data_IF_928866941697
#
_entry.id   IF_928866941697
#
_cell.length_a   1.000
_cell.length_b   1.000
_cell.length_c   1.000
_cell.angle_alpha   90.00
_cell.angle_beta   90.00
_cell.angle_gamma   90.00
#
_symmetry.space_group_name_H-M   'P 1'
#
loop_
_entity.id
_entity.type
_entity.pdbx_description
1 polymer ?
#
# COMPACT_ATOMS: atom_id res chain seq x y z
N UNK A 1 -9.35 1.97 6.12
CA UNK A 1 -8.35 1.72 5.11
C UNK A 1 -7.84 0.19 4.79
N UNK A 2 -7.82 0.09 6.12
CA UNK A 2 -7.54 -1.59 6.09
C UNK A 2 -8.37 -2.56 5.40
N UNK A 3 -9.53 -2.61 5.55
CA UNK A 3 -11.10 -2.74 4.50
C UNK A 3 -10.90 -2.63 2.52
N UNK A 4 -10.54 -1.62 2.64
CA UNK A 4 -10.03 -1.13 1.29
C UNK A 4 -9.17 -2.07 0.26
N UNK A 5 -7.88 -2.01 1.44
CA UNK A 5 -6.78 -2.85 1.12
C UNK A 5 -7.19 -4.09 0.84
N UNK A 6 -8.14 -4.95 1.60
CA UNK A 6 -8.59 -6.22 1.26
C UNK A 6 -9.40 -6.26 0.58
N UNK A 7 -10.45 -5.54 -0.35
CA UNK A 7 -11.36 -4.74 -1.69
C UNK A 7 -10.28 -4.63 -2.79
N UNK A 8 -9.98 -3.03 -2.83
CA UNK A 8 -9.71 -2.59 -3.93
C UNK A 8 -7.90 -2.56 -4.05
N UNK A 9 -7.26 -2.74 -2.67
CA UNK A 9 -5.97 -2.99 -2.74
C UNK A 9 -4.99 -3.88 -3.32
N UNK A 10 -4.32 -3.67 -3.97
CA UNK A 10 -3.16 -4.52 -4.43
C UNK A 10 -1.27 -4.85 -3.45
N UNK A 11 -1.29 -5.58 -3.17
CA UNK A 11 0.47 -5.72 -3.09
C UNK A 11 0.81 -6.57 -4.01
N UNK A 12 1.83 -5.61 -4.76
CA UNK A 12 3.04 -5.92 -5.32
C UNK A 12 4.15 -6.01 -5.74
N UNK A 13 4.90 -6.24 -6.77
CA UNK A 13 6.43 -6.18 -6.18
C UNK A 13 6.92 -5.12 -7.78
N UNK A 14 7.92 -4.67 -7.64
CA UNK A 14 8.28 -4.07 -8.46
C UNK A 14 10.78 -4.37 -8.35
N UNK A 15 10.20 -5.74 -9.42
CA UNK A 15 11.66 -6.19 -9.23
C UNK A 15 11.48 -6.82 -7.78
N UNK A 16 12.44 -6.57 -6.76
CA UNK A 16 12.59 -6.69 -5.53
C UNK A 16 11.94 -6.30 -4.62
N UNK A 17 11.28 -5.30 -4.58
CA UNK A 17 10.81 -3.96 -3.65
C UNK A 17 8.93 -4.36 -3.55
N UNK A 18 8.52 -4.92 -2.37
CA UNK A 18 6.66 -4.34 -2.34
C UNK A 18 6.83 -3.24 -2.43
N UNK A 19 4.98 -2.98 -3.06
CA UNK A 19 4.72 -1.73 -3.71
C UNK A 19 3.09 -2.18 -3.17
N UNK A 20 2.43 -1.38 -2.39
CA UNK A 20 1.03 -1.17 -2.23
C UNK A 20 0.43 -0.17 -2.66
N UNK A 21 -0.70 -0.36 -3.13
CA UNK A 21 -1.49 0.36 -4.51
C UNK A 21 -3.17 -0.16 -3.91
N UNK A 22 -3.80 1.26 -4.04
CA UNK A 22 -5.25 0.89 -4.05
C UNK A 22 -6.02 1.56 -4.80
N UNK A 23 -6.87 0.90 -5.91
CA UNK A 23 -7.02 1.59 -7.28
C UNK A 23 -8.87 2.19 -6.80
N UNK A 24 -9.21 3.32 -7.18
CA UNK A 24 -10.62 4.01 -7.26
C UNK A 24 -10.83 4.56 -8.52
N UNK A 25 -11.99 4.98 -8.78
CA UNK A 25 -12.36 6.00 -9.65
C UNK A 25 -12.69 7.56 -8.60
N UNK A 26 -13.18 7.64 -7.72
CA UNK A 26 -12.94 8.41 -6.65
C UNK A 26 -11.66 9.08 -6.35
N UNK A 27 -11.57 10.42 -7.33
CA UNK A 27 -10.30 11.42 -6.68
C UNK A 27 -10.38 11.29 -5.36
N UNK A 28 -11.55 12.22 -4.80
CA UNK A 28 -11.76 13.08 -3.61
C UNK A 28 -11.64 11.84 -2.71
N UNK A 29 -11.44 10.43 -2.46
CA UNK A 29 -11.45 9.37 -1.70
C UNK A 29 -10.16 8.75 -1.55
N UNK A 30 -9.27 9.30 -2.84
CA UNK A 30 -7.96 8.58 -3.35
C UNK A 30 -7.07 9.88 -2.18
N UNK A 31 -7.48 11.03 -2.70
CA UNK A 31 -7.16 12.34 -1.54
C UNK A 31 -7.14 11.94 -0.14
N UNK A 32 -8.07 11.97 0.45
CA UNK A 32 -8.79 11.55 1.91
C UNK A 32 -7.67 10.33 2.31
N UNK A 33 -7.95 9.26 1.46
CA UNK A 33 -6.58 7.96 1.65
C UNK A 33 -5.00 8.52 1.79
N UNK A 34 -4.54 9.50 0.86
CA UNK A 34 -3.38 10.15 1.00
C UNK A 34 -3.15 10.69 2.54
N UNK A 35 -4.17 11.52 2.64
CA UNK A 35 -4.08 12.43 4.13
C UNK A 35 -4.00 11.43 5.06
N UNK A 36 -5.08 10.34 5.08
CA UNK A 36 -5.11 9.12 6.45
C UNK A 36 -3.68 8.34 6.38
N UNK A 37 -3.22 8.39 5.31
CA UNK A 37 -1.47 7.86 5.14
C UNK A 37 -0.72 8.76 5.80
N UNK A 38 -0.57 9.74 5.23
CA UNK A 38 0.48 11.03 5.66
C UNK A 38 0.35 11.67 7.56
N UNK A 39 -0.87 11.29 7.82
CA UNK A 39 -0.93 11.50 9.32
C UNK A 39 -0.54 10.63 9.64
N UNK A 40 -0.46 9.35 9.74
CA UNK A 40 0.18 8.15 9.86
C UNK A 40 1.92 8.02 9.63
N UNK A 41 2.46 9.20 9.38
CA UNK A 41 3.83 9.06 8.63
C UNK A 41 4.02 8.65 7.45
N UNK A 42 3.32 7.40 6.84
CA UNK A 42 3.19 6.79 5.37
C UNK A 42 3.27 7.53 4.25
N UNK A 43 4.46 7.73 3.82
CA UNK A 43 4.16 8.88 2.40
C UNK A 43 3.80 7.58 1.02
N UNK A 44 2.91 8.41 0.27
CA UNK A 44 2.18 8.10 -0.85
C UNK A 44 2.19 8.70 -1.81
N UNK A 45 1.85 8.30 -3.35
CA UNK A 45 1.45 9.34 -4.64
C UNK A 45 0.85 8.68 -5.03
N UNK A 46 -0.02 9.44 -5.62
CA UNK A 46 -1.59 9.41 -6.90
C UNK A 46 -0.68 9.97 -7.84
N UNK A 47 -1.65 9.01 -8.89
CA UNK A 47 -1.38 9.09 -10.07
C UNK A 47 -3.15 8.54 -10.66
N UNK A 48 -3.33 8.50 -12.11
CA UNK A 48 -4.04 8.82 -13.06
C UNK A 48 -3.82 7.41 -14.11
N UNK A 49 -4.66 6.78 -14.01
CA UNK A 49 -4.52 5.41 -15.15
C UNK A 49 -5.83 5.81 -16.37
N UNK A 50 -4.99 6.61 -17.65
CA UNK A 50 -5.85 6.38 -18.39
C UNK A 50 -6.65 5.72 -19.06
N UNK A 51 -6.10 4.41 -18.94
CA UNK A 51 -6.43 3.37 -19.58
C UNK A 51 -7.92 2.76 -18.96
N UNK A 52 -7.78 2.81 -17.83
CA UNK A 52 -8.67 2.49 -16.69
C UNK A 52 -10.22 3.21 -15.99
N UNK A 53 -9.94 4.54 -16.64
CA UNK A 53 -9.94 6.02 -15.74
C UNK A 53 -10.57 5.67 -14.17
N UNK A 54 -9.06 5.43 -13.59
CA UNK A 54 -9.06 5.38 -12.34
C UNK A 54 -7.53 5.95 -12.07
N UNK A 55 -7.84 6.51 -10.92
CA UNK A 55 -7.19 7.16 -9.94
C UNK A 55 -6.03 5.81 -8.98
N UNK A 56 -4.78 5.83 -8.80
CA UNK A 56 -3.78 4.89 -8.17
C UNK A 56 -3.10 5.77 -6.84
N UNK A 57 -3.57 5.28 -5.89
CA UNK A 57 -2.49 5.35 -4.90
C UNK A 57 -1.61 4.43 -4.22
N UNK A 58 -0.39 5.08 -4.55
CA UNK A 58 0.65 4.03 -4.15
C UNK A 58 1.51 4.72 -3.14
N UNK A 59 1.92 3.30 -2.12
CA UNK A 59 3.32 3.45 -1.08
C UNK A 59 4.17 2.68 -1.96
N UNK A 60 5.34 3.10 -1.95
CA UNK A 60 6.46 2.43 -2.99
C UNK A 60 7.69 2.61 -2.28
N UNK A 61 7.66 3.21 -1.26
CA UNK A 61 9.33 3.63 -0.14
C UNK A 61 9.19 2.18 0.40
N UNK A 62 9.98 1.64 0.69
CA UNK A 62 10.75 0.90 1.76
C UNK A 62 10.43 0.87 2.81
N UNK A 63 10.81 1.91 3.59
CA UNK A 63 10.12 2.50 4.94
C UNK A 63 8.84 2.59 5.03
N UNK A 64 7.94 3.37 4.23
CA UNK A 64 6.82 3.39 4.67
C UNK A 64 5.83 2.58 3.96
N UNK A 65 6.51 1.29 3.00
CA UNK A 65 5.73 -0.12 3.14
C UNK A 65 5.95 -0.55 4.57
N UNK A 66 6.93 -0.80 4.89
CA UNK A 66 6.80 -1.40 6.43
C UNK A 66 6.41 -0.80 7.79
N UNK A 67 6.01 0.55 7.44
CA UNK A 67 5.53 1.18 8.28
C UNK A 67 3.84 1.29 8.53
N UNK A 68 3.51 0.97 7.13
CA UNK A 68 1.93 0.57 6.68
C UNK A 68 1.77 -0.97 7.25
N UNK A 69 3.01 -1.62 6.98
CA UNK A 69 2.53 -3.42 7.83
C UNK A 69 2.58 -3.47 9.02
N UNK A 70 3.53 -2.39 10.00
CA UNK A 70 3.47 -2.23 11.32
C UNK A 70 2.00 -1.67 12.12
N UNK A 71 1.68 -1.06 11.03
CA UNK A 71 0.32 -0.21 11.84
C UNK A 71 -0.89 -0.59 11.31
N UNK A 72 -1.15 -1.04 9.92
CA UNK A 72 -2.28 -1.64 9.97
C UNK A 72 -2.04 -3.16 9.14
N UNK A 73 -3.18 -3.84 9.75
CA UNK A 73 -3.42 -5.03 9.76
C UNK A 73 -4.49 -4.93 8.26
N UNK A 74 -3.92 -5.62 7.11
CA UNK A 74 -4.66 -6.18 5.89
C UNK A 74 -6.26 -7.39 6.52
N UNK A 75 -7.28 -7.07 6.17
CA UNK A 75 -8.21 -8.31 7.09
C UNK A 75 -8.51 -9.23 5.75
N UNK A 76 -7.36 -9.57 4.62
CA UNK A 76 -7.34 -10.43 3.71
C UNK A 76 -5.80 -11.43 3.71
N UNK A 77 -5.96 -12.85 4.34
CA UNK A 77 -4.82 -13.64 4.99
C UNK A 77 -3.39 -13.69 4.04
N UNK A 78 -4.15 -13.56 2.85
CA UNK A 78 -3.05 -14.04 1.60
C UNK A 78 -2.27 -12.67 1.02
N UNK A 79 -3.31 -11.81 1.04
CA UNK A 79 -2.40 -10.31 1.02
C UNK A 79 -1.51 -9.40 2.16
N UNK A 80 -2.14 -9.95 3.49
CA UNK A 80 -1.29 -9.74 4.86
C UNK A 80 -0.22 -10.83 4.34
N UNK A 81 -0.20 -12.10 4.22
CA UNK A 81 0.99 -13.17 4.18
C UNK A 81 2.02 -12.42 3.08
N UNK A 82 1.93 -12.19 1.66
CA UNK A 82 2.11 -11.49 0.05
C UNK A 82 2.91 -10.39 1.00
N UNK A 83 2.59 -9.22 1.81
CA UNK A 83 3.10 -7.86 2.61
C UNK A 83 4.45 -8.31 3.71
N UNK A 84 4.26 -9.21 4.35
CA UNK A 84 4.68 -10.06 5.61
C UNK A 84 5.69 -10.48 4.66
N UNK A 85 5.88 -11.39 3.59
CA UNK A 85 6.88 -12.26 3.30
C UNK A 85 8.00 -10.92 2.45
N UNK A 86 6.89 -10.09 1.88
CA UNK A 86 8.12 -9.07 1.60
C UNK A 86 8.50 -8.09 2.91
N UNK A 87 8.45 -7.90 3.58
CA UNK A 87 9.03 -7.42 4.88
C UNK A 87 10.27 -8.15 5.06
N UNK A 88 10.14 -9.67 5.39
CA UNK A 88 10.92 -10.79 6.14
C UNK A 88 12.08 -10.53 5.13
N UNK A 89 11.83 -10.63 3.86
CA UNK A 89 12.68 -11.16 2.50
C UNK A 89 13.67 -9.80 2.55
N UNK A 90 13.34 -8.93 2.94
CA UNK A 90 14.18 -7.48 2.54
C UNK A 90 14.86 -7.18 3.22
N UNK A 91 14.63 -7.37 4.73
CA UNK A 91 15.06 -7.07 5.83
C UNK A 91 15.97 -7.51 6.80
N UNK A 92 17.34 -7.41 6.94
CA UNK A 92 17.91 -8.40 7.93
C UNK A 92 17.13 -8.27 9.00
N UNK A 93 16.81 -9.45 9.78
CA UNK A 93 16.15 -9.49 11.32
C UNK A 93 17.36 -8.48 12.25
N UNK A 94 16.59 -7.56 12.51
CA UNK A 94 17.70 -7.05 13.64
C UNK A 94 17.74 -7.62 14.97
N UNK A 95 18.96 -8.85 14.77
CA UNK A 95 19.33 -9.44 16.17
C UNK A 95 18.65 -8.70 17.40
#
# INVERSE_FOLDING_TARGET
LSGWMAGDGSVTKDRTRAKLEIWSKSKSMMLWFGEVLLKNGIKSRMFFEKTKKEHILRIGRKEDVFLFYKKIKIPHPEKQAKLENHCNSSWPSSN
#
